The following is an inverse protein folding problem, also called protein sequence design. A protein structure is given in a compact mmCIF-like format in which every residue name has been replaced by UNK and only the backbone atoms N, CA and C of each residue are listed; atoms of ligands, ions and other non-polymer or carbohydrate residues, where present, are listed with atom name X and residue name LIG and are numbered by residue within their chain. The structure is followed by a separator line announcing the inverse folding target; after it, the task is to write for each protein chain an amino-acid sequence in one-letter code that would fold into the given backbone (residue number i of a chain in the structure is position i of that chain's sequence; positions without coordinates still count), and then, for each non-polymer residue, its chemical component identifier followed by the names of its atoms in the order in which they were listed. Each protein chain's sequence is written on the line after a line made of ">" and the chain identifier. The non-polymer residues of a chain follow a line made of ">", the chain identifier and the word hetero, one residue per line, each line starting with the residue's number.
data_IF_591863337993
#
_entry.id   IF_591863337993
#
_cell.length_a   1.000
_cell.length_b   1.000
_cell.length_c   1.000
_cell.angle_alpha   90.00
_cell.angle_beta   90.00
_cell.angle_gamma   90.00
#
_symmetry.space_group_name_H-M   'P 1'
#
loop_
_entity.id
_entity.type
_entity.pdbx_description
1 polymer ?
#
# COMPACT_ATOMS: atom_id res chain seq x y z
N UNK A 1 -30.39 -32.50 16.23
CA UNK A 1 -30.57 -31.11 16.10
C UNK A 1 -29.22 -30.74 16.81
N UNK A 2 -28.21 -30.12 15.73
CA UNK A 2 -26.69 -29.78 16.12
C UNK A 2 -26.60 -28.44 16.73
N UNK A 3 -27.07 -28.57 18.09
CA UNK A 3 -26.57 -26.68 18.17
C UNK A 3 -24.93 -26.07 18.00
N UNK A 4 -25.33 -25.01 16.85
CA UNK A 4 -24.63 -23.94 16.95
C UNK A 4 -23.62 -23.22 18.03
N UNK A 5 -22.45 -24.27 18.54
CA UNK A 5 -21.92 -23.25 18.99
C UNK A 5 -21.66 -21.61 18.98
N UNK A 6 -21.85 -20.99 19.93
CA UNK A 6 -22.10 -19.44 19.96
C UNK A 6 -20.68 -19.34 20.71
N UNK A 7 -19.76 -17.87 19.88
CA UNK A 7 -18.97 -17.50 20.55
C UNK A 7 -18.93 -16.33 20.35
N UNK A 8 -18.28 -15.89 21.79
CA UNK A 8 -18.80 -14.28 22.01
C UNK A 8 -18.09 -13.16 20.79
N UNK A 9 -18.06 -11.45 21.14
CA UNK A 9 -17.44 -11.02 20.19
C UNK A 9 -16.30 -10.86 20.28
N UNK A 10 -16.20 -10.90 21.54
CA UNK A 10 -14.42 -10.83 22.03
C UNK A 10 -13.30 -11.62 21.60
N UNK A 11 -14.01 -12.81 21.77
CA UNK A 11 -13.43 -14.23 21.32
C UNK A 11 -13.17 -14.19 19.43
N UNK A 12 -13.94 -13.57 18.75
CA UNK A 12 -13.73 -13.70 17.01
C UNK A 12 -12.64 -12.61 17.12
N UNK A 13 -12.89 -11.73 17.71
CA UNK A 13 -12.03 -10.36 17.41
C UNK A 13 -10.77 -10.87 17.81
N UNK A 14 -10.14 -11.74 18.95
CA UNK A 14 -9.25 -12.04 19.28
C UNK A 14 -8.38 -13.67 18.45
N UNK A 15 -9.36 -14.09 18.15
CA UNK A 15 -9.24 -15.53 17.24
C UNK A 15 -8.93 -14.84 15.69
N UNK A 16 -9.27 -13.74 15.26
CA UNK A 16 -9.13 -13.12 13.40
C UNK A 16 -7.23 -12.37 14.29
N UNK A 17 -7.19 -11.77 14.95
CA UNK A 17 -5.84 -11.30 15.74
C UNK A 17 -4.85 -12.33 15.54
N UNK A 18 -5.05 -13.48 16.66
CA UNK A 18 -3.59 -14.27 15.90
C UNK A 18 -3.91 -15.08 15.18
N UNK A 19 -4.41 -14.60 13.76
CA UNK A 19 -4.01 -14.55 12.37
C UNK A 19 -3.68 -13.54 11.83
N UNK A 20 -4.31 -12.34 11.88
CA UNK A 20 -3.84 -11.16 11.16
C UNK A 20 -2.67 -10.51 11.63
N UNK A 21 -1.93 -11.00 12.78
CA UNK A 21 -0.88 -10.36 13.68
C UNK A 21 0.13 -11.34 13.40
N UNK A 22 0.31 -12.57 12.81
CA UNK A 22 1.00 -13.72 13.12
C UNK A 22 1.17 -14.31 11.17
N UNK A 23 2.48 -14.91 11.01
CA UNK A 23 2.67 -15.68 10.25
C UNK A 23 1.79 -16.94 9.67
N UNK A 24 0.81 -17.33 10.67
CA UNK A 24 0.33 -18.77 11.03
C UNK A 24 -0.70 -18.77 10.12
N UNK A 25 -1.10 -19.66 9.34
CA UNK A 25 -2.32 -20.24 8.80
C UNK A 25 -3.34 -20.34 9.38
N UNK A 26 -4.86 -20.05 8.85
CA UNK A 26 -6.43 -19.76 9.21
C UNK A 26 -6.44 -21.81 9.98
N UNK A 27 -5.95 -22.51 8.91
CA UNK A 27 -5.79 -23.52 9.21
C UNK A 27 -5.46 -24.24 11.02
N UNK A 28 -4.07 -23.73 11.10
CA UNK A 28 -3.00 -23.82 12.33
C UNK A 28 -4.09 -23.44 13.19
N UNK A 29 -4.14 -22.25 13.40
CA UNK A 29 -4.93 -21.04 14.44
C UNK A 29 -6.56 -22.04 14.78
N UNK A 30 -7.24 -22.32 13.36
CA UNK A 30 -8.29 -23.15 14.23
C UNK A 30 -8.49 -24.44 14.76
N UNK A 31 -7.24 -25.19 14.39
CA UNK A 31 -7.07 -26.46 15.01
C UNK A 31 -7.01 -26.03 16.65
N UNK A 32 -6.20 -25.24 16.78
CA UNK A 32 -5.47 -24.74 17.84
C UNK A 32 -6.84 -24.22 19.13
N UNK A 33 -7.55 -23.32 18.51
CA UNK A 33 -8.68 -22.78 19.08
C UNK A 33 -9.42 -23.65 18.87
N UNK A 34 -10.09 -25.24 18.75
CA UNK A 34 -11.14 -26.34 18.01
C UNK A 34 -12.16 -25.38 17.71
N UNK A 35 -11.66 -24.46 16.77
CA UNK A 35 -13.03 -23.88 15.76
C UNK A 35 -13.09 -24.36 14.44
N UNK A 36 -14.15 -23.98 13.41
CA UNK A 36 -14.07 -24.73 12.24
C UNK A 36 -13.37 -23.53 11.23
N UNK A 37 -12.73 -23.74 10.21
CA UNK A 37 -11.61 -23.40 9.47
C UNK A 37 -12.52 -22.02 8.84
N UNK A 38 -13.78 -22.89 8.05
CA UNK A 38 -14.41 -21.71 7.71
C UNK A 38 -15.29 -20.42 8.48
N UNK A 39 -15.40 -20.74 9.42
CA UNK A 39 -15.90 -19.53 10.94
C UNK A 39 -14.59 -18.42 11.03
N UNK A 40 -13.38 -19.06 10.91
CA UNK A 40 -12.05 -18.64 11.95
C UNK A 40 -12.03 -17.80 10.12
N UNK A 41 -11.77 -18.02 9.42
CA UNK A 41 -11.61 -17.38 7.97
C UNK A 41 -12.84 -16.40 8.04
N UNK A 42 -14.15 -16.46 8.11
CA UNK A 42 -15.10 -15.29 8.27
C UNK A 42 -14.52 -14.15 9.20
N UNK A 43 -14.24 -14.52 10.59
CA UNK A 43 -13.92 -13.57 11.66
C UNK A 43 -12.73 -12.81 10.82
N UNK A 44 -12.03 -13.24 10.67
CA UNK A 44 -10.30 -12.60 9.70
C UNK A 44 -11.39 -11.78 9.34
N UNK A 45 -11.76 -12.05 7.76
CA UNK A 45 -12.13 -10.84 6.82
C UNK A 45 -12.86 -9.83 7.43
N UNK A 46 -14.07 -10.43 8.45
CA UNK A 46 -14.57 -9.23 9.06
C UNK A 46 -13.76 -8.18 9.45
N UNK A 47 -12.37 -8.68 10.57
CA UNK A 47 -11.75 -7.82 11.22
C UNK A 47 -10.97 -7.06 10.53
N UNK A 48 -10.52 -7.74 9.13
CA UNK A 48 -9.74 -7.03 8.22
C UNK A 48 -10.49 -5.86 7.47
N UNK A 49 -11.35 -6.07 7.25
CA UNK A 49 -12.47 -4.73 7.20
C UNK A 49 -12.72 -3.75 8.11
N UNK A 50 -12.90 -4.08 9.04
CA UNK A 50 -12.84 -2.97 10.39
C UNK A 50 -11.61 -2.49 10.53
N UNK A 51 -10.29 -3.51 10.55
CA UNK A 51 -9.06 -2.48 10.35
C UNK A 51 -9.06 -1.52 9.40
N UNK A 52 -9.53 -2.26 7.93
CA UNK A 52 -9.02 -1.02 6.75
C UNK A 52 -10.18 0.19 6.99
N UNK A 53 -11.76 -0.18 8.08
CA UNK A 53 -12.50 1.00 8.04
C UNK A 53 -11.92 1.85 8.94
N UNK A 54 -11.44 1.21 10.25
CA UNK A 54 -10.51 2.30 10.73
C UNK A 54 -9.26 3.02 10.64
N UNK A 55 -8.30 2.41 9.46
CA UNK A 55 -7.60 3.42 8.77
C UNK A 55 -7.99 4.21 7.96
N UNK A 56 -9.47 3.72 7.37
CA UNK A 56 -10.01 4.51 5.69
C UNK A 56 -10.90 5.60 6.46
N UNK A 57 -10.78 5.86 8.36
CA UNK A 57 -11.54 6.82 8.85
C UNK A 57 -9.94 7.41 9.08
N UNK A 58 -8.68 7.16 9.34
CA UNK A 58 -7.54 7.72 9.41
C UNK A 58 -6.87 8.49 8.57
N UNK A 59 -7.58 8.54 7.48
CA UNK A 59 -7.05 9.33 6.37
C UNK A 59 -8.03 10.70 6.03
N UNK A 60 -7.52 11.39 7.36
CA UNK A 60 -8.50 13.13 7.14
C UNK A 60 -9.14 13.72 5.69
N UNK A 61 -9.92 13.93 5.32
CA UNK A 61 -9.91 14.45 3.99
C UNK A 61 -9.08 15.35 4.25
N UNK A 62 -7.71 15.24 3.19
CA UNK A 62 -7.11 16.64 2.86
C UNK A 62 -7.53 18.01 2.51
N UNK A 63 -6.84 18.81 3.30
CA UNK A 63 -7.97 20.33 3.50
C UNK A 63 -7.76 20.36 1.87
N UNK A 64 -8.44 21.77 2.07
CA UNK A 64 -8.35 22.66 0.93
C UNK A 64 -6.68 23.04 -0.07
N UNK A 65 -6.12 23.50 1.45
CA UNK A 65 -4.60 24.04 1.25
C UNK A 65 -3.52 22.32 1.00
N UNK A 66 -3.83 21.27 1.75
CA UNK A 66 -3.03 20.25 1.35
C UNK A 66 -3.12 19.81 -0.18
N UNK A 67 -4.68 20.17 -0.74
CA UNK A 67 -5.08 19.59 -1.64
C UNK A 67 -4.64 20.50 -3.17
N UNK A 68 -4.58 22.22 -2.58
CA UNK A 68 -3.63 22.97 -3.71
C UNK A 68 -1.93 22.69 -3.74
N UNK A 69 -1.79 22.56 -2.65
CA UNK A 69 -0.05 22.11 -2.40
C UNK A 69 0.21 21.12 -3.62
N UNK A 70 -0.61 19.80 -3.40
CA UNK A 70 -0.67 18.63 -3.87
C UNK A 70 -0.69 18.94 -5.38
N UNK A 71 -1.58 19.90 -5.59
CA UNK A 71 -1.59 20.11 -7.30
C UNK A 71 -0.29 20.96 -7.98
N UNK A 72 -0.22 21.95 -6.87
CA UNK A 72 1.23 22.43 -7.49
C UNK A 72 2.46 21.75 -7.55
N UNK A 73 2.40 20.39 -6.44
CA UNK A 73 3.80 19.81 -5.99
C UNK A 73 3.80 19.08 -7.96
N UNK A 74 2.60 18.34 -8.04
CA UNK A 74 2.59 17.32 -9.11
C UNK A 74 2.99 18.55 -10.87
N UNK A 75 2.41 19.60 -10.92
CA UNK A 75 2.65 20.48 -11.51
C UNK A 75 4.26 20.82 -11.77
N UNK A 76 4.98 20.68 -10.72
CA UNK A 76 6.25 20.98 -10.67
C UNK A 76 7.04 20.09 -11.17
N UNK A 77 6.73 18.77 -10.66
CA UNK A 77 7.26 17.38 -10.78
C UNK A 77 7.50 17.24 -12.17
N UNK A 78 6.52 17.49 -13.46
CA UNK A 78 5.68 17.20 -14.80
C UNK A 78 6.78 18.42 -15.24
N UNK A 79 6.77 19.55 -15.07
CA UNK A 79 7.92 20.43 -15.91
C UNK A 79 9.43 20.08 -15.44
N UNK A 80 9.94 19.81 -14.47
CA UNK A 80 10.75 19.42 -14.00
C UNK A 80 11.28 17.60 -14.64
N UNK A 81 10.56 17.21 -14.91
CA UNK A 81 10.29 16.09 -16.18
C UNK A 81 10.64 15.91 -17.29
N UNK A 82 10.42 17.12 -17.71
CA UNK A 82 10.93 18.19 -19.21
C UNK A 82 11.53 18.83 -18.95
N UNK A 83 12.01 19.28 -17.89
CA UNK A 83 13.75 19.61 -18.25
C UNK A 83 14.92 18.95 -18.07
N UNK A 84 14.57 17.89 -17.30
CA UNK A 84 15.11 16.30 -17.52
C UNK A 84 15.58 15.81 -18.77
N UNK A 85 14.40 15.44 -19.22
CA UNK A 85 14.36 14.71 -20.57
C UNK A 85 15.18 16.02 -21.98
N UNK A 86 14.73 17.45 -21.81
CA UNK A 86 15.47 18.21 -22.19
C UNK A 86 17.01 17.58 -22.53
N UNK A 87 17.42 18.13 -20.95
CA UNK A 87 18.85 18.40 -21.22
C UNK A 87 19.73 16.80 -21.11
N UNK A 88 18.56 15.83 -21.02
CA UNK A 88 19.15 14.67 -21.46
C UNK A 88 19.46 14.55 -23.41
N UNK A 89 18.51 14.71 -24.28
CA UNK A 89 18.39 14.92 -25.08
C UNK A 89 19.34 15.92 -25.39
N UNK A 90 20.06 17.47 -24.84
CA UNK A 90 21.47 17.88 -24.95
C UNK A 90 22.60 16.93 -24.84
N UNK A 91 22.72 16.03 -24.18
CA UNK A 91 23.73 15.58 -23.46
C UNK A 91 24.02 14.52 -24.37
N UNK A 92 23.08 14.05 -24.89
CA UNK A 92 23.18 12.69 -26.06
C UNK A 92 23.07 13.23 -26.82
N UNK A 93 23.00 14.80 -27.85
CA UNK A 93 23.42 15.13 -29.11
C UNK A 93 25.21 15.68 -28.66
N UNK A 94 25.72 16.51 -27.41
CA UNK A 94 26.66 16.62 -27.72
C UNK A 94 27.76 15.60 -27.57
N UNK A 95 27.37 13.93 -26.92
CA UNK A 95 27.99 13.06 -26.76
C UNK A 95 28.37 12.25 -28.43
N UNK A 96 27.28 12.66 -29.03
CA UNK A 96 27.36 12.26 -30.75
C UNK A 96 27.79 13.00 -31.90
N UNK A 97 28.25 14.50 -31.50
CA UNK A 97 28.39 15.39 -32.13
C UNK A 97 29.93 15.81 -31.66
N UNK A 98 31.33 15.16 -31.16
CA UNK A 98 31.77 15.51 -30.30
C UNK A 98 32.77 16.66 -31.14
N UNK A 99 33.38 17.65 -30.80
CA UNK A 99 34.32 18.85 -31.41
C UNK A 99 34.93 18.15 -32.20
N UNK A 100 34.97 18.49 -33.62
CA UNK A 100 36.44 18.12 -33.93
C UNK A 100 37.52 18.65 -33.80
N UNK A 101 38.40 17.66 -33.08
CA UNK A 101 39.86 17.90 -33.07
C UNK A 101 40.95 18.86 -33.78
N UNK A 102 40.87 19.70 -33.73
CA UNK A 102 41.91 20.36 -34.61
C UNK A 102 43.16 20.54 -34.15
N UNK A 103 43.87 19.21 -34.37
CA UNK A 103 45.40 18.95 -34.32
C UNK A 103 45.78 19.66 -35.48
N UNK A 104 46.36 21.18 -34.93
CA UNK A 104 47.49 21.93 -35.88
C UNK A 104 48.84 21.12 -35.18
N UNK A 105 49.35 20.88 -36.39
CA UNK A 105 51.22 20.76 -36.26
C UNK A 105 52.17 21.77 -35.85
#
# INVERSE_FOLDING_TARGET
>A
MSSRRKFTAEFKVEAAHRVIDSDRSIAEVARELSVGEQSLGGWVRDERRRMDAARGTEREPLTADERAELARLRKQVVDLEKDLQFLGKVSAYFAANPPKRNDSR
#
